data_IF_811559283152
#
_entry.id   IF_811559283152
#
_cell.length_a   1.000
_cell.length_b   1.000
_cell.length_c   1.000
_cell.angle_alpha   90.00
_cell.angle_beta   90.00
_cell.angle_gamma   90.00
#
_symmetry.space_group_name_H-M   'P 1'
#
loop_
_entity.id
_entity.type
_entity.pdbx_description
1 polymer ?
#
# COMPACT_ATOMS: atom_id res chain seq x y z
N UNK A 1 7.16 -16.46 -0.64
CA UNK A 1 6.26 -16.21 -1.88
C UNK A 1 6.51 -17.46 -2.81
N UNK A 2 7.76 -17.67 -3.31
CA UNK A 2 8.25 -19.29 -3.78
C UNK A 2 8.38 -18.10 -5.47
N UNK A 3 8.10 -17.05 -5.69
CA UNK A 3 7.93 -16.13 -6.93
C UNK A 3 8.90 -15.60 -7.45
N UNK A 4 10.33 -16.04 -8.31
CA UNK A 4 11.17 -15.40 -8.32
C UNK A 4 11.24 -14.33 -9.64
N UNK A 5 12.36 -13.45 -9.89
CA UNK A 5 11.97 -13.09 -11.26
C UNK A 5 11.88 -13.37 -12.75
N UNK A 6 12.36 -14.26 -12.93
CA UNK A 6 12.24 -14.98 -14.37
C UNK A 6 11.11 -16.42 -14.24
N UNK A 7 9.79 -16.09 -13.72
CA UNK A 7 8.37 -16.84 -14.01
C UNK A 7 7.96 -16.38 -15.22
N UNK A 8 7.67 -17.62 -15.90
CA UNK A 8 7.36 -17.00 -17.13
C UNK A 8 5.46 -16.50 -17.33
N UNK A 9 5.54 -15.28 -17.63
CA UNK A 9 4.82 -14.31 -17.98
C UNK A 9 3.48 -14.10 -18.88
N UNK A 10 2.80 -13.63 -18.74
CA UNK A 10 1.85 -13.37 -20.14
C UNK A 10 1.45 -12.03 -20.14
N UNK A 11 2.69 -11.41 -20.83
CA UNK A 11 2.88 -9.99 -20.58
C UNK A 11 1.63 -9.64 -21.50
N UNK A 12 1.49 -9.98 -22.54
CA UNK A 12 0.25 -9.28 -23.14
C UNK A 12 -1.31 -9.35 -23.08
N UNK A 13 -1.35 -10.18 -21.70
CA UNK A 13 -2.21 -10.18 -21.19
C UNK A 13 -2.17 -9.07 -19.71
N UNK A 14 -1.33 -9.03 -18.68
CA UNK A 14 -0.89 -8.33 -17.66
C UNK A 14 -0.83 -6.66 -18.36
N UNK A 15 -0.41 -6.16 -19.58
CA UNK A 15 -0.80 -5.46 -19.75
C UNK A 15 -1.55 -5.03 -20.27
N UNK A 16 -2.88 -5.34 -20.19
CA UNK A 16 -4.05 -4.95 -20.21
C UNK A 16 -4.74 -5.08 -19.37
N UNK A 17 -4.17 -5.38 -17.91
CA UNK A 17 -4.51 -5.12 -16.51
C UNK A 17 -4.57 -4.14 -16.09
N UNK A 18 -6.04 -3.31 -15.61
CA UNK A 18 -6.17 -2.27 -14.96
C UNK A 18 -5.90 -2.09 -13.54
N UNK A 19 -5.65 -1.76 -12.43
CA UNK A 19 -5.47 -1.96 -11.13
C UNK A 19 -5.87 -1.12 -10.55
N UNK A 20 -7.11 -0.65 -9.82
CA UNK A 20 -7.35 0.72 -9.22
C UNK A 20 -6.74 0.42 -7.59
N UNK A 21 -6.11 1.75 -7.63
CA UNK A 21 -5.31 1.72 -5.97
C UNK A 21 -6.12 2.99 -5.49
N UNK A 22 -6.57 2.50 -4.48
CA UNK A 22 -7.38 3.39 -3.56
C UNK A 22 -6.75 3.72 -2.16
N UNK A 23 -6.12 4.73 -2.41
CA UNK A 23 -5.21 5.31 -1.20
C UNK A 23 -5.37 6.89 -0.91
N UNK A 24 -3.97 7.38 -0.46
CA UNK A 24 -3.30 8.67 0.03
C UNK A 24 -3.00 9.19 -1.54
N UNK A 25 -3.11 8.38 -2.99
CA UNK A 25 -2.48 8.65 -4.04
C UNK A 25 -1.57 8.06 -4.13
N UNK A 26 -0.75 8.80 -5.66
CA UNK A 26 0.76 8.72 -5.95
C UNK A 26 1.64 9.38 -6.50
N UNK A 27 2.87 8.86 -6.47
CA UNK A 27 3.77 9.94 -6.18
C UNK A 27 4.43 9.21 -7.88
N UNK A 28 4.52 10.25 -9.15
CA UNK A 28 4.11 9.67 -10.46
C UNK A 28 5.71 9.20 -10.74
N UNK A 29 6.59 10.41 -9.99
CA UNK A 29 8.19 10.14 -10.34
C UNK A 29 8.98 9.45 -9.74
N UNK A 30 8.42 8.45 -9.25
CA UNK A 30 9.20 6.86 -8.58
C UNK A 30 9.45 6.52 -9.58
N UNK A 31 10.64 5.87 -9.38
CA UNK A 31 11.41 4.66 -10.46
C UNK A 31 10.40 3.24 -10.12
N UNK A 32 9.74 2.71 -9.60
CA UNK A 32 8.55 1.81 -9.47
C UNK A 32 7.42 2.68 -10.71
N UNK A 33 7.47 3.75 -11.07
CA UNK A 33 6.06 3.84 -12.15
C UNK A 33 6.36 4.40 -13.23
N UNK A 34 8.09 4.35 -13.75
CA UNK A 34 8.43 4.70 -15.17
C UNK A 34 8.18 4.08 -16.40
N UNK A 35 7.74 5.12 -17.25
CA UNK A 35 6.76 4.32 -18.43
C UNK A 35 7.57 3.31 -19.21
N UNK A 36 8.67 2.67 -19.05
CA UNK A 36 9.38 1.60 -19.31
C UNK A 36 8.87 0.34 -19.69
N UNK A 37 8.23 -0.52 -20.38
CA UNK A 37 7.93 -1.87 -20.13
C UNK A 37 6.08 -1.69 -20.19
N UNK A 38 5.49 -0.68 -20.05
CA UNK A 38 4.20 -0.53 -20.27
C UNK A 38 4.05 -1.08 -22.00
N UNK A 39 2.93 -1.15 -21.65
CA UNK A 39 1.95 -1.54 -23.17
C UNK A 39 1.68 -0.52 -23.10
N UNK A 40 0.45 -0.05 -24.75
CA UNK A 40 -0.35 1.04 -24.82
C UNK A 40 -1.67 0.72 -24.03
N UNK A 41 -1.71 2.22 -23.66
CA UNK A 41 -3.39 2.01 -22.67
C UNK A 41 -4.43 1.09 -23.00
N UNK A 42 -5.00 0.28 -22.32
CA UNK A 42 -5.38 -0.53 -22.68
C UNK A 42 -6.99 0.18 -23.45
N UNK A 43 -7.66 -0.85 -24.68
CA UNK A 43 -8.75 0.08 -25.35
C UNK A 43 -9.91 0.13 -24.72
N UNK A 44 -10.32 -0.86 -23.55
CA UNK A 44 -11.04 -0.56 -22.55
C UNK A 44 -11.30 0.32 -21.31
N UNK A 45 -10.17 1.16 -21.46
CA UNK A 45 -10.05 2.18 -20.59
C UNK A 45 -10.92 3.49 -21.04
N UNK A 46 -11.37 3.81 -19.84
CA UNK A 46 -12.68 5.34 -20.55
C UNK A 46 -12.14 6.27 -19.35
N UNK A 47 -11.11 6.39 -18.45
CA UNK A 47 -10.89 7.47 -17.93
C UNK A 47 -9.99 8.51 -18.42
N UNK A 48 -9.52 9.53 -17.93
CA UNK A 48 -8.85 10.35 -19.46
C UNK A 48 -7.31 9.79 -19.40
N UNK A 49 -6.91 10.80 -21.14
CA UNK A 49 -6.40 10.04 -22.05
C UNK A 49 -4.12 9.47 -21.19
N UNK A 50 -4.63 10.09 -20.40
CA UNK A 50 -3.35 9.11 -19.08
C UNK A 50 -4.02 8.69 -17.82
N UNK A 51 -3.75 7.31 -18.25
CA UNK A 51 -4.16 6.63 -16.78
C UNK A 51 -4.62 7.65 -15.26
N UNK A 52 -6.04 7.69 -15.06
CA UNK A 52 -6.05 9.11 -14.95
C UNK A 52 -6.22 9.19 -13.27
N UNK A 53 -5.03 9.61 -12.69
CA UNK A 53 -5.09 10.05 -11.27
C UNK A 53 -6.75 10.60 -11.13
N UNK A 54 -7.08 10.46 -10.26
CA UNK A 54 -8.36 10.94 -9.44
C UNK A 54 -8.33 11.49 -8.04
N UNK A 55 -8.86 12.78 -7.42
CA UNK A 55 -8.51 13.01 -6.16
C UNK A 55 -9.92 13.55 -5.78
N UNK A 56 -10.08 12.83 -4.62
CA UNK A 56 -11.45 13.03 -4.10
C UNK A 56 -11.03 14.23 -2.61
N UNK A 57 -11.79 14.99 -2.61
CA UNK A 57 -11.75 15.86 -1.38
C UNK A 57 -12.58 16.07 -1.18
N UNK A 58 -14.25 16.01 -0.30
CA UNK A 58 -15.39 16.87 -0.31
C UNK A 58 -14.80 18.37 0.35
N UNK A 59 -14.19 18.24 1.47
CA UNK A 59 -13.74 19.60 2.62
C UNK A 59 -12.33 20.27 1.27
N UNK A 60 -12.00 20.31 0.44
CA UNK A 60 -10.76 20.79 -0.81
C UNK A 60 -9.96 21.54 0.35
N UNK A 61 -8.72 20.72 -0.46
CA UNK A 61 -7.41 21.39 0.19
C UNK A 61 -6.48 21.11 -0.55
N UNK A 62 -6.77 19.79 -1.92
CA UNK A 62 -5.84 19.58 -2.78
C UNK A 62 -6.37 18.89 -4.32
N UNK A 63 -6.47 19.56 -4.69
CA UNK A 63 -7.11 18.66 -6.60
C UNK A 63 -6.00 17.94 -6.96
N UNK A 64 -4.77 17.57 -6.36
CA UNK A 64 -3.82 16.61 -6.55
C UNK A 64 -3.71 15.47 -6.26
N UNK A 65 -4.22 14.38 -6.95
CA UNK A 65 -3.42 13.31 -6.91
C UNK A 65 -2.14 13.07 -6.06
N UNK A 66 -1.69 13.84 -5.98
CA UNK A 66 -0.28 13.63 -5.85
C UNK A 66 -0.44 12.94 -4.14
N UNK A 67 0.55 11.74 -4.23
CA UNK A 67 0.91 11.79 -2.71
C UNK A 67 1.92 12.49 -1.35
N UNK A 68 1.45 12.89 -0.63
CA UNK A 68 2.17 13.47 0.26
C UNK A 68 2.46 12.69 1.61
N UNK A 69 1.62 11.75 1.84
CA UNK A 69 2.19 10.66 3.37
C UNK A 69 3.08 9.25 2.75
N UNK A 70 2.70 9.22 1.53
CA UNK A 70 3.80 7.77 1.13
C UNK A 70 2.80 6.40 1.01
N UNK A 71 2.15 6.35 1.65
CA UNK A 71 1.12 5.41 1.91
C UNK A 71 0.84 4.56 0.13
N UNK A 72 0.49 5.53 -0.64
CA UNK A 72 -0.31 5.15 -1.58
C UNK A 72 0.64 4.57 -2.40
N UNK A 73 1.77 5.50 -2.74
CA UNK A 73 2.57 5.21 -3.43
C UNK A 73 3.57 3.60 -3.08
N UNK A 74 3.59 3.58 -1.80
CA UNK A 74 4.37 2.35 -1.55
C UNK A 74 3.40 1.28 -1.85
N UNK A 75 1.71 1.17 -1.41
CA UNK A 75 0.85 0.31 -1.91
C UNK A 75 1.08 0.28 -3.58
N UNK A 76 0.83 0.89 -4.29
CA UNK A 76 0.73 0.94 -5.71
C UNK A 76 1.76 0.10 -6.18
N UNK A 77 3.24 0.18 -5.78
CA UNK A 77 4.25 -0.36 -5.94
C UNK A 77 4.40 -1.80 -5.23
N UNK A 78 3.91 -2.32 -4.70
CA UNK A 78 3.55 -3.34 -4.03
C UNK A 78 3.01 -4.23 -4.47
N UNK A 79 2.28 -3.16 -5.40
CA UNK A 79 0.87 -4.51 -6.72
C UNK A 79 1.50 -4.58 -7.75
N UNK A 80 1.89 -3.42 -8.55
CA UNK A 80 2.06 -3.37 -9.94
C UNK A 80 3.23 -2.39 -9.98
N UNK A 81 4.37 -2.03 -9.15
CA UNK A 81 5.72 -1.89 -9.02
C UNK A 81 6.16 -2.23 -10.33
N UNK A 82 7.41 -1.27 -11.05
CA UNK A 82 8.34 -1.55 -12.05
C UNK A 82 9.51 -2.26 -11.40
N UNK A 83 10.13 -3.32 -12.21
CA UNK A 83 11.75 -3.98 -11.56
C UNK A 83 12.54 -2.12 -11.28
N UNK A 84 13.02 -2.19 -9.98
CA UNK A 84 13.87 -0.80 -9.79
C UNK A 84 14.81 -1.60 -9.24
N UNK A 85 16.19 -1.75 -9.87
CA UNK A 85 17.35 -2.05 -9.25
C UNK A 85 18.12 -1.36 -8.38
N UNK A 86 18.36 -2.26 -7.41
CA UNK A 86 19.83 -1.38 -6.56
C UNK A 86 18.40 -0.54 -5.20
N UNK A 87 17.28 -1.04 -5.08
CA UNK A 87 16.49 -0.45 -4.38
C UNK A 87 17.47 -0.62 -2.82
N UNK A 88 17.14 0.19 -1.82
CA UNK A 88 17.34 -0.01 -0.59
C UNK A 88 16.30 0.86 0.20
N UNK A 89 16.70 1.15 1.30
CA UNK A 89 16.13 1.71 2.61
C UNK A 89 17.34 2.40 3.30
N UNK A 90 18.23 3.39 3.19
CA UNK A 90 19.59 3.44 3.39
C UNK A 90 20.20 2.32 3.51
N UNK A 91 20.76 1.95 2.38
CA UNK A 91 21.14 0.45 2.21
C UNK A 91 20.62 -0.38 3.20
N UNK A 92 19.76 -0.64 3.79
CA UNK A 92 18.85 -1.94 4.26
C UNK A 92 17.98 -2.36 3.69
N UNK A 93 18.03 -3.50 3.35
CA UNK A 93 17.32 -4.66 2.10
C UNK A 93 17.55 -3.97 0.92
N UNK A 94 18.84 -4.18 0.61
CA UNK A 94 19.34 -3.92 -0.83
C UNK A 94 18.95 -5.19 -1.80
N UNK A 95 18.06 -4.39 -2.59
CA UNK A 95 17.90 -5.68 -3.72
C UNK A 95 17.25 -5.03 -4.72
N UNK A 96 16.29 -5.90 -5.74
CA UNK A 96 15.43 -5.17 -6.83
C UNK A 96 14.00 -5.27 -6.32
N UNK A 97 13.61 -4.35 -6.49
CA UNK A 97 12.16 -3.79 -5.76
C UNK A 97 11.06 -4.15 -7.14
N UNK A 98 10.34 -4.77 -6.92
CA UNK A 98 8.84 -4.94 -7.98
C UNK A 98 7.56 -5.60 -7.24
N UNK A 99 6.53 -4.58 -8.07
CA UNK A 99 5.48 -5.24 -7.66
C UNK A 99 4.90 -6.84 -8.03
N UNK A 100 4.38 -7.45 -7.99
CA UNK A 100 3.62 -8.75 -8.77
C UNK A 100 3.51 -8.83 -9.78
N UNK A 101 2.63 -7.50 -10.79
CA UNK A 101 2.46 -7.51 -11.65
C UNK A 101 2.57 -6.57 -12.38
N UNK A 102 4.16 -6.18 -12.71
CA UNK A 102 5.14 -5.00 -13.14
C UNK A 102 4.81 -4.81 -14.32
N UNK A 103 3.78 -5.65 -15.53
CA UNK A 103 3.25 -4.62 -17.03
C UNK A 103 2.13 -4.28 -16.87
N UNK A 104 1.58 -4.29 -15.20
CA UNK A 104 -0.11 -3.87 -15.14
C UNK A 104 -0.05 -2.49 -14.79
N UNK A 105 -1.44 -2.35 -15.71
CA UNK A 105 -1.85 -0.48 -15.71
C UNK A 105 -2.17 -0.02 -13.80
N UNK A 106 -1.86 1.14 -13.61
CA UNK A 106 -1.96 1.31 -12.00
C UNK A 106 -3.86 2.64 -12.31
N UNK A 107 -4.29 2.60 -11.97
CA UNK A 107 -5.31 3.52 -11.73
C UNK A 107 -5.26 4.40 -10.30
N UNK A 108 -4.89 5.38 -10.15
CA UNK A 108 -4.55 6.00 -8.59
C UNK A 108 -6.06 6.62 -8.38
N UNK A 109 -6.73 6.39 -7.26
CA UNK A 109 -7.93 7.18 -6.75
C UNK A 109 -7.84 7.68 -5.13
N UNK A 110 -7.35 8.81 -5.12
CA UNK A 110 -6.98 9.60 -3.98
C UNK A 110 -7.83 9.85 -2.95
N UNK A 111 -8.48 8.65 -2.24
CA UNK A 111 -9.68 8.90 -1.40
C UNK A 111 -8.87 9.06 -0.11
N UNK A 112 -8.18 9.03 0.45
CA UNK A 112 -7.48 9.47 1.79
C UNK A 112 -6.70 10.62 1.99
N UNK A 113 -6.21 11.44 2.91
CA UNK A 113 -5.28 12.24 3.21
C UNK A 113 -4.62 12.05 4.59
N UNK A 114 -4.92 12.88 5.11
CA UNK A 114 -4.94 12.54 6.68
C UNK A 114 -6.25 11.63 7.37
N UNK A 115 -7.26 11.47 6.88
CA UNK A 115 -7.74 10.72 7.04
C UNK A 115 -9.12 10.26 5.64
N UNK A 116 -9.76 9.01 6.16
CA UNK A 116 -10.10 8.76 4.68
C UNK A 116 -11.98 9.31 4.61
N UNK A 117 -12.66 9.47 3.77
CA UNK A 117 -13.92 9.75 3.60
C UNK A 117 -14.72 8.69 3.34
N UNK A 118 -15.98 7.93 3.66
CA UNK A 118 -16.79 7.12 3.30
C UNK A 118 -17.27 7.34 2.06
N UNK A 119 -17.44 8.84 1.67
CA UNK A 119 -18.18 9.37 0.50
C UNK A 119 -17.53 9.45 -0.73
N UNK A 120 -15.96 9.69 -0.57
CA UNK A 120 -14.49 9.94 -1.20
C UNK A 120 -14.25 8.49 -1.88
N UNK A 121 -14.45 7.62 -0.77
CA UNK A 121 -14.14 6.07 -1.41
C UNK A 121 -15.23 5.37 -2.21
N UNK A 122 -16.61 5.84 -2.12
CA UNK A 122 -17.54 5.31 -2.39
C UNK A 122 -18.09 6.10 -3.87
N UNK A 123 -17.36 7.09 -3.57
CA UNK A 123 -17.76 8.20 -5.25
C UNK A 123 -16.11 7.42 -6.04
N UNK A 124 -14.89 7.14 -5.85
CA UNK A 124 -13.34 6.73 -6.16
C UNK A 124 -14.33 5.31 -7.07
N UNK A 125 -15.43 4.15 -5.98
CA UNK A 125 -15.76 3.17 -6.47
C UNK A 125 -16.45 3.21 -7.73
N UNK A 126 -17.63 4.43 -8.20
CA UNK A 126 -18.71 4.38 -8.91
C UNK A 126 -17.65 5.19 -10.20
N UNK A 127 -16.79 5.63 -9.55
CA UNK A 127 -15.73 6.24 -11.32
C UNK A 127 -14.64 4.63 -11.66
N UNK A 128 -14.27 4.03 -10.68
CA UNK A 128 -13.25 2.86 -10.75
C UNK A 128 -14.23 2.02 -12.09
N UNK A 129 -15.53 1.68 -11.16
CA UNK A 129 -16.04 0.79 -11.84
C UNK A 129 -16.77 0.95 -13.78
N UNK A 130 -16.22 2.72 -13.73
CA UNK A 130 -16.68 3.51 -14.86
C UNK A 130 -15.71 3.49 -15.87
N UNK A 131 -14.83 3.62 -15.11
CA UNK A 131 -13.68 3.92 -15.82
C UNK A 131 -13.27 2.15 -16.50
N UNK A 132 -12.93 1.20 -15.71
CA UNK A 132 -12.86 -0.52 -16.42
C UNK A 132 -11.83 -1.23 -15.90
N UNK A 133 -11.74 -0.67 -14.22
CA UNK A 133 -10.31 -1.59 -13.62
C UNK A 133 -11.17 -2.79 -13.89
N UNK A 134 -10.34 -3.49 -13.86
CA UNK A 134 -10.24 -5.18 -13.76
C UNK A 134 -10.53 -5.60 -12.02
N UNK A 135 -9.34 -5.04 -11.26
CA UNK A 135 -9.26 -5.30 -10.29
C UNK A 135 -9.22 -3.99 -8.98
N UNK A 136 -9.63 -3.73 -7.74
CA UNK A 136 -9.23 -2.87 -6.54
C UNK A 136 -8.93 -3.11 -5.37
N UNK A 137 -7.80 -2.51 -4.97
CA UNK A 137 -7.07 -2.42 -3.98
C UNK A 137 -7.32 -1.56 -3.00
N UNK A 138 -8.00 -0.99 -1.77
CA UNK A 138 -8.09 -0.53 -1.14
C UNK A 138 -6.99 -0.87 0.04
N UNK A 139 -6.42 -0.24 0.86
CA UNK A 139 -5.48 -0.46 2.06
C UNK A 139 -6.04 0.01 2.90
N UNK A 140 -7.17 0.10 3.19
CA UNK A 140 -7.50 1.67 3.98
C UNK A 140 -8.79 0.06 4.70
N UNK A 141 -8.87 0.34 6.44
CA UNK A 141 -9.98 -0.17 6.82
C UNK A 141 -11.22 0.99 7.70
N UNK A 142 -12.19 1.07 7.33
CA UNK A 142 -13.45 1.51 7.59
C UNK A 142 -14.30 1.14 8.00
N UNK A 143 -14.98 1.37 9.29
CA UNK A 143 -15.89 1.03 9.61
C UNK A 143 -16.02 -0.05 11.21
N UNK A 144 -17.09 -0.02 11.68
CA UNK A 144 -16.89 -1.25 12.43
C UNK A 144 -17.86 -2.47 12.03
N UNK A 145 -18.04 -3.53 12.65
CA UNK A 145 -18.48 -4.65 12.23
C UNK A 145 -19.51 -4.41 10.96
N UNK A 146 -19.67 -5.69 10.02
CA UNK A 146 -20.22 -5.46 9.25
C UNK A 146 -21.60 -5.01 8.67
N UNK A 147 -22.38 -4.62 8.53
CA UNK A 147 -23.83 -4.00 8.29
C UNK A 147 -24.15 -3.36 7.01
N UNK A 148 -24.68 -4.46 6.73
CA UNK A 148 -24.88 -4.55 4.75
C UNK A 148 -25.37 -3.06 4.36
N UNK A 149 -26.11 -2.28 4.92
CA UNK A 149 -27.01 -1.34 4.16
C UNK A 149 -26.50 0.17 5.34
N UNK A 150 -25.55 -0.11 5.81
CA UNK A 150 -24.93 1.38 6.63
C UNK A 150 -23.65 1.48 6.22
N UNK A 151 -22.63 0.51 5.83
CA UNK A 151 -21.02 1.02 5.62
C UNK A 151 -21.09 0.85 4.02
N UNK A 152 -20.97 2.40 3.87
CA UNK A 152 -20.95 2.67 2.38
C UNK A 152 -19.48 2.17 1.49
N UNK A 153 -18.63 1.85 2.39
CA UNK A 153 -17.97 0.86 1.60
C UNK A 153 -17.77 -0.56 1.15
N UNK A 154 -18.50 -0.90 2.29
CA UNK A 154 -19.38 -2.38 1.66
C UNK A 154 -20.42 -2.15 0.42
N UNK A 155 -21.07 -1.29 0.35
CA UNK A 155 -21.74 -0.64 -1.03
C UNK A 155 -21.08 -1.00 -2.88
N UNK A 156 -20.04 -0.13 -2.23
CA UNK A 156 -19.25 0.17 -3.12
C UNK A 156 -18.61 -0.81 -3.87
N UNK A 157 -17.99 -2.08 -2.34
CA UNK A 157 -17.93 -3.35 -2.88
C UNK A 157 -18.53 -4.10 -3.68
N UNK A 158 -19.54 -4.18 -2.90
CA UNK A 158 -20.97 -4.99 -3.48
C UNK A 158 -21.00 -4.50 -5.00
N UNK A 159 -21.13 -3.71 -5.23
CA UNK A 159 -21.36 -2.99 -6.82
C UNK A 159 -20.08 -2.84 -7.85
N UNK A 160 -18.75 -3.06 -7.18
CA UNK A 160 -17.98 -3.34 -7.81
C UNK A 160 -17.70 -5.27 -8.42
N UNK A 161 -18.27 -6.20 -7.28
CA UNK A 161 -18.41 -7.47 -7.55
C UNK A 161 -19.07 -7.82 -8.75
N UNK A 162 -20.33 -7.21 -8.02
CA UNK A 162 -21.85 -7.47 -9.10
C UNK A 162 -21.08 -7.28 -10.81
N UNK A 163 -20.09 -6.20 -11.23
CA UNK A 163 -19.54 -6.35 -12.18
C UNK A 163 -18.24 -7.12 -12.66
N UNK A 164 -18.09 -7.93 -11.83
CA UNK A 164 -17.11 -8.72 -12.00
C UNK A 164 -15.72 -7.98 -11.47
N UNK A 165 -15.40 -7.29 -11.00
CA UNK A 165 -14.31 -6.19 -10.85
C UNK A 165 -14.64 -6.57 -9.21
N UNK A 166 -12.91 -7.51 -8.79
CA UNK A 166 -12.56 -8.18 -7.22
C UNK A 166 -12.26 -6.77 -6.53
N UNK A 167 -12.78 -6.64 -5.25
CA UNK A 167 -11.98 -5.91 -4.10
C UNK A 167 -11.58 -6.45 -3.36
N UNK A 168 -9.92 -5.98 -3.29
CA UNK A 168 -9.19 -6.95 -2.07
C UNK A 168 -8.50 -5.83 -1.04
N UNK A 169 -9.08 -5.98 -0.04
CA UNK A 169 -8.62 -5.48 1.39
C UNK A 169 -7.97 -5.62 2.25
N UNK A 170 -7.37 -4.64 3.41
CA UNK A 170 -6.74 -5.31 4.86
C UNK A 170 -7.71 -5.37 5.48
N UNK A 171 -7.41 -6.75 6.59
CA UNK A 171 -7.98 -6.69 7.23
C UNK A 171 -8.02 -5.67 8.99
N UNK A 172 -7.28 -4.75 8.92
CA UNK A 172 -7.04 -3.81 9.87
C UNK A 172 -5.59 -4.00 11.03
N UNK A 173 -5.40 -3.09 11.74
CA UNK A 173 -3.67 -3.10 12.46
C UNK A 173 -4.59 -3.07 13.52
N UNK A 174 -5.82 -3.28 13.67
CA UNK A 174 -6.20 -3.33 15.61
C UNK A 174 -6.33 -4.48 16.07
N UNK A 175 -5.76 -5.63 15.88
CA UNK A 175 -5.51 -6.99 16.64
C UNK A 175 -4.54 -6.88 17.63
N UNK A 176 -4.26 -7.69 18.66
CA UNK A 176 -5.20 -9.25 18.34
C UNK A 176 -6.14 -9.98 18.71
N UNK A 177 -6.90 -8.62 19.70
CA UNK A 177 -7.98 -8.84 20.52
C UNK A 177 -9.11 -9.73 19.47
N UNK A 178 -10.15 -10.30 19.84
CA UNK A 178 -11.17 -11.47 19.26
C UNK A 178 -12.39 -10.09 18.75
N UNK A 179 -12.40 -10.37 17.56
CA UNK A 179 -13.42 -9.54 16.61
C UNK A 179 -12.81 -8.03 16.86
N UNK A 180 -11.39 -8.03 15.81
CA UNK A 180 -10.57 -7.08 15.51
C UNK A 180 -10.69 -6.74 14.19
N UNK A 181 -11.19 -7.58 13.34
CA UNK A 181 -11.02 -7.68 12.13
C UNK A 181 -12.13 -6.85 11.58
N UNK A 182 -11.75 -6.04 10.17
CA UNK A 182 -12.47 -5.33 9.30
C UNK A 182 -12.53 -5.29 8.59
N UNK A 183 -13.55 -5.11 7.27
CA UNK A 183 -13.58 -5.31 5.80
C UNK A 183 -13.79 -6.78 5.81
N UNK A 184 -15.46 -7.60 6.96
CA UNK A 184 -15.23 -8.74 6.67
C UNK A 184 -16.57 -8.87 5.78
N UNK A 185 -16.36 -7.82 4.48
CA UNK A 185 -17.68 -8.02 3.53
C UNK A 185 -17.69 -9.26 2.62
N UNK A 186 -18.71 -10.50 2.71
CA UNK A 186 -18.51 -11.55 1.76
C UNK A 186 -18.13 -11.77 0.48
N UNK A 187 -18.25 -10.55 -0.17
CA UNK A 187 -17.62 -10.21 -1.24
C UNK A 187 -16.44 -9.36 -1.58
N UNK A 188 -15.30 -9.39 -0.83
CA UNK A 188 -14.16 -8.85 -0.79
C UNK A 188 -13.17 -9.90 -0.56
N UNK A 189 -12.05 -9.80 -1.08
CA UNK A 189 -11.04 -10.56 -0.67
C UNK A 189 -10.19 -9.98 0.50
N UNK A 190 -10.47 -10.34 1.84
CA UNK A 190 -9.91 -9.19 2.94
C UNK A 190 -8.32 -10.53 3.80
N UNK A 191 -7.45 -9.58 3.54
CA UNK A 191 -5.81 -9.87 3.93
C UNK A 191 -5.10 -9.47 5.00
N UNK A 192 -5.16 -10.81 5.90
CA UNK A 192 -4.34 -10.60 7.04
C UNK A 192 -2.72 -10.44 7.08
N UNK A 193 -2.17 -9.39 8.14
CA UNK A 193 -0.82 -9.62 7.55
C UNK A 193 0.26 -10.51 8.50
N UNK A 194 1.27 -11.12 8.14
CA UNK A 194 2.21 -11.85 8.43
C UNK A 194 3.84 -11.80 8.18
N UNK A 195 4.83 -12.30 8.81
CA UNK A 195 5.99 -11.91 8.33
C UNK A 195 6.80 -12.42 7.45
N UNK A 196 7.52 -12.11 6.94
CA UNK A 196 9.25 -13.03 6.26
C UNK A 196 9.76 -13.33 7.09
N UNK A 197 10.68 -14.46 6.49
CA UNK A 197 12.05 -14.75 6.84
C UNK A 197 13.46 -13.89 7.05
N UNK A 198 13.46 -12.78 6.46
CA UNK A 198 13.89 -11.78 6.54
C UNK A 198 13.71 -10.33 7.73
N UNK A 199 14.89 -10.65 9.02
CA UNK A 199 14.87 -9.88 9.68
C UNK A 199 15.74 -8.71 10.11
N UNK A 200 15.61 -7.20 10.22
CA UNK A 200 16.63 -6.32 10.53
C UNK A 200 17.17 -6.34 12.36
N UNK A 201 18.18 -6.28 12.41
CA UNK A 201 19.05 -6.26 13.39
C UNK A 201 19.94 -6.08 14.05
N UNK A 202 20.19 -5.27 14.75
CA UNK A 202 20.44 -4.11 15.43
C UNK A 202 21.28 -4.29 16.37
N UNK A 203 22.65 -3.96 16.48
CA UNK A 203 23.80 -4.89 17.57
C UNK A 203 23.72 -3.56 18.36
N UNK A 204 23.77 -3.66 19.47
CA UNK A 204 23.97 -2.66 20.72
C UNK A 204 25.40 -3.21 21.66
N UNK A 205 26.22 -2.40 21.64
CA UNK A 205 27.67 -2.89 22.14
C UNK A 205 27.53 -2.34 23.68
N UNK A 206 27.25 -2.84 24.52
CA UNK A 206 27.10 -2.43 26.00
C UNK A 206 28.40 -2.04 26.56
N UNK A 207 29.03 -1.15 27.68
CA UNK A 207 29.88 -0.77 27.98
C UNK A 207 30.93 -1.49 28.57
N UNK A 208 30.38 -2.80 28.87
CA UNK A 208 30.97 -4.10 29.37
C UNK A 208 31.43 -4.98 28.29
N UNK A 209 31.30 -5.06 26.95
CA UNK A 209 31.56 -5.39 25.95
C UNK A 209 30.84 -6.51 25.46
N UNK A 210 29.62 -6.94 26.26
CA UNK A 210 28.52 -7.48 25.80
C UNK A 210 27.70 -6.97 24.69
N UNK A 211 27.28 -7.61 23.59
CA UNK A 211 26.39 -7.41 22.90
C UNK A 211 25.06 -7.85 22.74
N UNK A 212 23.74 -7.21 23.06
CA UNK A 212 22.64 -7.08 22.62
C UNK A 212 22.32 -7.19 21.10
N UNK A 213 21.22 -7.96 20.38
CA UNK A 213 21.00 -8.12 19.23
C UNK A 213 19.37 -7.38 19.63
N UNK A 214 19.04 -6.23 19.19
CA UNK A 214 18.25 -5.58 19.29
C UNK A 214 16.90 -5.69 18.33
N UNK A 215 15.77 -5.07 17.84
CA UNK A 215 14.82 -5.75 16.66
C UNK A 215 14.65 -3.81 16.40
N UNK A 216 15.16 -3.45 15.23
CA UNK A 216 14.90 -1.87 14.77
C UNK A 216 14.92 -1.81 13.03
N UNK A 217 14.48 -0.73 13.15
CA UNK A 217 14.98 0.04 10.90
C UNK A 217 15.82 1.17 11.26
N UNK A 218 17.19 0.88 11.97
CA UNK A 218 18.37 1.79 11.85
C UNK A 218 19.61 2.27 10.91
N UNK A 219 19.29 3.23 10.21
CA UNK A 219 20.23 3.55 9.46
C UNK A 219 20.78 4.92 9.47
N UNK A 220 21.16 5.36 11.27
CA UNK A 220 22.16 6.06 11.60
C UNK A 220 23.33 5.25 11.59
N UNK A 221 24.69 5.52 10.40
CA UNK A 221 25.97 5.33 10.54
C UNK A 221 26.23 4.95 12.10
N UNK A 222 26.64 4.04 12.91
CA UNK A 222 27.17 4.16 13.67
C UNK A 222 28.33 5.45 14.21
N UNK A 223 28.03 6.15 14.92
CA UNK A 223 29.18 7.18 15.63
C UNK A 223 30.01 6.37 16.51
N UNK A 224 31.55 7.16 16.05
CA UNK A 224 32.95 6.26 16.62
C UNK A 224 32.63 6.73 17.86
N UNK A 225 31.68 6.81 18.80
CA UNK A 225 32.02 7.67 19.87
C UNK A 225 30.47 6.23 20.86
N UNK A 226 31.28 5.90 22.04
CA UNK A 226 30.25 5.53 23.42
C UNK A 226 29.77 6.53 23.56
N UNK A 227 28.14 6.62 23.53
CA UNK A 227 27.56 7.63 24.34
C UNK A 227 27.20 6.93 25.76
N UNK A 228 27.25 7.96 26.42
CA UNK A 228 26.61 7.15 27.88
C UNK A 228 25.25 7.05 28.36
N UNK A 229 25.20 5.42 28.65
CA UNK A 229 23.77 5.06 28.79
C UNK A 229 23.16 5.72 30.49
N UNK A 230 22.28 6.56 30.32
CA UNK A 230 21.37 6.86 31.53
C UNK A 230 20.50 6.26 31.76
N UNK A 231 20.22 5.24 32.92
CA UNK A 231 18.96 4.54 33.63
C UNK A 231 18.50 5.75 34.36
N UNK A 232 16.90 5.88 34.18
CA UNK A 232 16.07 6.69 35.24
C UNK A 232 15.96 5.46 36.10
N UNK A 233 16.12 5.88 37.31
CA UNK A 233 15.55 4.52 38.62
C UNK A 233 13.72 5.38 38.98
N UNK A 234 13.03 4.42 38.37
CA UNK A 234 11.78 5.17 38.58
C UNK A 234 10.74 4.52 36.90
N UNK A 235 9.78 4.72 37.30
CA UNK A 235 8.86 4.65 35.61
C UNK A 235 9.58 5.53 34.68
N UNK A 236 10.88 4.69 33.75
CA UNK A 236 10.95 5.01 32.59
C UNK A 236 9.79 5.33 31.12
N UNK A 237 9.06 6.24 31.51
CA UNK A 237 8.22 6.67 30.60
C UNK A 237 8.74 7.48 29.32
N UNK A 238 8.95 6.37 28.41
CA UNK A 238 9.57 7.50 26.91
C UNK A 238 8.01 7.48 26.65
N UNK A 239 7.77 8.66 26.67
CA UNK A 239 6.11 9.17 25.70
C UNK A 239 6.53 10.09 25.41
N UNK A 240 6.47 9.17 23.83
CA UNK A 240 6.84 10.12 22.42
C UNK A 240 5.43 11.03 22.33
#
# INVERSE_FOLDING_TARGET
MGFPRGIDRRHAVESDVIMGIFDTGIWPESESFHNKGFGPVPKKWKGEKVIGPRSYSINGTSFSVRDIQGHGTHVASIAAGNEVKHASFFDLAQGTARGGVPSAHIAAYKVCELECNDADILTAFDDAIADGVDIITISVALGSQFEPTSDFVTLGVLHAFKRGILPVSCVGNSGPRMFSVKNDAPWMLTVAASNIDRRFIDKVLLGDGSVVAGTSINYFLSSEGKLPSVSKTGVAICSA
#
